data_IF_934630853212
#
_entry.id   IF_934630853212
#
_cell.length_a   1.000
_cell.length_b   1.000
_cell.length_c   1.000
_cell.angle_alpha   90.00
_cell.angle_beta   90.00
_cell.angle_gamma   90.00
#
_symmetry.space_group_name_H-M   'P 1'
#
loop_
_entity.id
_entity.type
_entity.pdbx_description
1 polymer ?
#
# COMPACT_ATOMS: atom_id res chain seq x y z
N UNK A 1 -26.57 18.90 -5.37
CA UNK A 1 -25.87 17.93 -4.69
C UNK A 1 -24.44 17.92 -4.51
N UNK A 2 -23.56 18.43 -3.46
CA UNK A 2 -21.94 18.32 -3.85
C UNK A 2 -21.27 17.04 -4.26
N UNK A 3 -20.95 16.77 -5.36
CA UNK A 3 -20.33 15.15 -5.54
C UNK A 3 -18.92 14.77 -4.59
N UNK A 4 -19.23 14.14 -3.49
CA UNK A 4 -17.98 13.95 -3.06
C UNK A 4 -17.07 13.07 -3.97
N UNK A 5 -16.14 13.87 -3.76
CA UNK A 5 -14.17 13.44 -4.56
C UNK A 5 -14.22 11.64 -4.19
N UNK A 6 -14.48 11.30 -5.25
CA UNK A 6 -14.60 9.83 -5.29
C UNK A 6 -13.17 9.57 -5.49
N UNK A 7 -12.29 8.79 -4.58
CA UNK A 7 -11.29 8.20 -4.48
C UNK A 7 -11.42 6.29 -5.01
N UNK A 8 -10.81 6.46 -5.51
CA UNK A 8 -10.50 5.03 -7.06
C UNK A 8 -10.39 3.62 -5.91
N UNK A 9 -9.55 4.19 -4.63
CA UNK A 9 -8.95 3.26 -3.45
C UNK A 9 -10.68 2.96 -2.56
N UNK A 10 -11.28 2.40 -2.71
CA UNK A 10 -12.61 2.17 -1.93
C UNK A 10 -12.31 1.11 -1.47
N UNK A 11 -11.66 -0.27 -1.57
CA UNK A 11 -11.82 -1.54 -0.66
C UNK A 11 -10.63 -1.11 0.35
N UNK A 12 -11.21 -2.67 1.41
CA UNK A 12 -10.30 -2.43 2.42
C UNK A 12 -9.92 -3.66 2.79
N UNK A 13 -8.06 -3.89 2.74
CA UNK A 13 -7.55 -5.05 2.40
C UNK A 13 -6.95 -5.20 3.97
N UNK A 14 -7.68 -6.12 5.12
CA UNK A 14 -7.06 -6.24 6.41
C UNK A 14 -6.33 -7.72 6.43
N UNK A 15 -4.72 -7.79 6.63
CA UNK A 15 -4.09 -8.53 6.98
C UNK A 15 -3.14 -8.56 8.12
N UNK A 16 -3.28 -9.82 8.56
CA UNK A 16 -2.54 -10.13 10.01
C UNK A 16 -1.06 -10.86 9.67
N UNK A 17 -0.16 -9.43 10.34
CA UNK A 17 1.23 -9.62 10.06
C UNK A 17 2.28 -9.90 11.57
N UNK A 18 3.59 -10.41 11.27
CA UNK A 18 4.10 -10.48 12.73
C UNK A 18 4.85 -9.21 12.71
N UNK A 19 5.12 -9.12 13.98
CA UNK A 19 5.79 -7.53 14.54
C UNK A 19 7.59 -7.02 13.30
N UNK A 20 8.05 -8.63 13.24
CA UNK A 20 8.98 -8.20 12.16
C UNK A 20 8.73 -7.79 11.02
N UNK A 21 7.52 -8.42 10.39
CA UNK A 21 7.30 -7.84 9.11
C UNK A 21 6.94 -6.41 8.86
N UNK A 22 5.89 -6.07 10.18
CA UNK A 22 5.13 -4.75 10.06
C UNK A 22 6.72 -3.58 9.80
N UNK A 23 7.50 -4.32 10.94
CA UNK A 23 9.02 -3.27 10.52
C UNK A 23 9.78 -3.02 9.53
N UNK A 24 9.79 -3.79 8.93
CA UNK A 24 10.09 -4.41 7.38
C UNK A 24 9.65 -3.12 6.85
N UNK A 25 7.87 -3.67 6.92
CA UNK A 25 7.35 -2.82 5.94
C UNK A 25 7.44 -1.35 5.96
N UNK A 26 7.35 -0.88 7.10
CA UNK A 26 7.36 0.26 7.73
C UNK A 26 8.84 0.86 7.43
N UNK A 27 9.45 0.11 7.36
CA UNK A 27 11.13 0.58 6.42
C UNK A 27 11.21 1.08 5.29
N UNK A 28 10.12 0.14 4.43
CA UNK A 28 10.09 -0.10 3.28
C UNK A 28 9.42 1.57 2.70
N UNK A 29 8.31 1.80 3.22
CA UNK A 29 7.41 2.92 3.15
C UNK A 29 8.23 3.64 2.66
N UNK A 30 9.01 4.23 3.80
CA UNK A 30 10.27 5.23 4.24
C UNK A 30 10.80 5.30 2.79
N UNK A 31 11.42 4.44 1.93
CA UNK A 31 11.67 4.82 0.63
C UNK A 31 11.17 5.27 0.14
N UNK A 32 11.51 6.66 -1.03
CA UNK A 32 10.79 7.33 -2.18
C UNK A 32 10.02 6.67 -2.54
N UNK A 33 10.43 5.14 -3.30
CA UNK A 33 9.72 4.92 -4.31
C UNK A 33 8.63 4.26 -3.88
N UNK A 34 8.13 3.95 -2.43
CA UNK A 34 6.95 3.14 -2.21
C UNK A 34 5.86 4.55 -1.76
N UNK A 35 5.71 5.40 -1.62
CA UNK A 35 4.45 6.42 -1.06
C UNK A 35 4.23 6.97 0.06
N UNK A 36 5.60 6.78 0.41
CA UNK A 36 5.57 7.10 2.23
C UNK A 36 4.45 6.29 3.22
N UNK A 37 3.83 5.78 2.76
CA UNK A 37 3.06 4.54 3.47
C UNK A 37 2.83 3.01 3.25
N UNK A 38 2.78 2.30 4.69
CA UNK A 38 2.50 1.11 4.47
C UNK A 38 1.57 0.91 3.09
N UNK A 39 0.30 1.05 3.63
CA UNK A 39 -0.47 0.36 2.22
C UNK A 39 -0.23 0.44 0.69
N UNK A 40 0.67 2.32 0.34
CA UNK A 40 1.18 2.30 -0.82
C UNK A 40 2.46 1.93 -1.57
N UNK A 41 3.03 0.91 -0.06
CA UNK A 41 3.91 0.24 -0.56
C UNK A 41 3.69 -1.24 -0.84
N UNK A 42 2.77 -1.72 -0.10
CA UNK A 42 1.61 -2.84 -0.42
C UNK A 42 1.54 -2.81 -1.74
N UNK A 43 0.69 -1.47 -2.28
CA UNK A 43 -0.18 -1.73 -3.27
C UNK A 43 1.18 -1.74 -4.50
N UNK A 44 2.26 -0.89 -4.23
CA UNK A 44 3.21 -0.58 -5.80
C UNK A 44 3.69 -1.85 -5.52
N UNK A 45 4.11 -2.69 -4.32
CA UNK A 45 4.43 -4.01 -4.39
C UNK A 45 3.54 -5.11 -5.30
N UNK A 46 2.59 -5.10 -5.10
CA UNK A 46 1.61 -6.29 -5.91
C UNK A 46 1.11 -5.76 -7.11
N UNK A 47 1.56 -4.63 -7.68
CA UNK A 47 1.15 -4.08 -8.91
C UNK A 47 2.48 -4.12 -9.38
N UNK A 48 3.85 -4.25 -9.05
CA UNK A 48 4.89 -4.23 -9.45
C UNK A 48 5.12 -6.22 -9.68
N UNK A 49 4.57 -7.14 -9.08
CA UNK A 49 4.42 -8.19 -9.44
C UNK A 49 3.55 -8.66 -10.49
N UNK A 50 2.43 -7.78 -10.12
CA UNK A 50 1.71 -8.22 -12.07
C UNK A 50 1.85 -7.70 -12.46
N UNK A 51 2.92 -6.53 -12.74
CA UNK A 51 3.26 -5.55 -14.49
C UNK A 51 4.71 -6.64 -14.99
N UNK A 52 4.88 -7.63 -14.34
CA UNK A 52 5.93 -8.39 -14.65
C UNK A 52 5.80 -9.61 -15.19
N UNK A 53 4.44 -9.93 -15.47
CA UNK A 53 3.70 -11.10 -16.50
C UNK A 53 2.94 -10.61 -17.35
#
# INVERSE_FOLDING_TARGET
MAKLPTTENTEIFTMRISPKLKGKLNQLAKQSKYGGSASAAIRILIERAYSNI
#
